data_IF_961910956806
#
_entry.id   IF_961910956806
#
_cell.length_a   1.000
_cell.length_b   1.000
_cell.length_c   1.000
_cell.angle_alpha   90.00
_cell.angle_beta   90.00
_cell.angle_gamma   90.00
#
_symmetry.space_group_name_H-M   'P 1'
#
loop_
_entity.id
_entity.type
_entity.pdbx_description
1 polymer ?
#
# COMPACT_ATOMS: atom_id res chain seq x y z
N UNK A 1 -17.19 -7.09 -0.72
CA UNK A 1 -16.52 -6.66 1.15
C UNK A 1 -15.61 -5.46 0.68
N UNK A 2 -14.50 -5.58 0.57
CA UNK A 2 -13.03 -4.49 1.07
C UNK A 2 -12.70 -4.07 -0.60
N UNK A 3 -13.33 -4.73 -1.91
CA UNK A 3 -13.41 -3.99 -3.17
C UNK A 3 -14.45 -2.89 -3.57
N UNK A 4 -15.68 -3.45 -3.09
CA UNK A 4 -16.73 -2.14 -3.03
C UNK A 4 -16.15 -0.91 -2.15
N UNK A 5 -15.27 -1.05 -1.13
CA UNK A 5 -14.83 0.26 -0.52
C UNK A 5 -13.56 0.53 -0.55
N UNK A 6 -13.12 0.24 -2.15
CA UNK A 6 -12.12 1.13 -2.32
C UNK A 6 -11.11 0.64 -1.06
N UNK A 7 -10.67 -0.64 -1.05
CA UNK A 7 -9.38 -0.97 -0.05
C UNK A 7 -9.64 -0.15 1.85
N UNK A 8 -9.77 1.05 1.46
CA UNK A 8 -10.07 1.61 2.75
C UNK A 8 -11.23 2.36 2.78
N UNK A 9 -12.37 2.79 2.22
CA UNK A 9 -13.40 3.87 2.50
C UNK A 9 -14.33 2.84 3.35
N UNK A 10 -15.41 3.90 4.09
CA UNK A 10 -15.97 3.17 4.67
C UNK A 10 -17.44 3.23 3.33
N UNK A 11 -18.20 2.59 3.52
CA UNK A 11 -19.79 2.42 2.26
C UNK A 11 -21.00 3.45 2.53
N UNK A 12 -20.89 3.66 4.22
CA UNK A 12 -22.08 4.28 4.03
C UNK A 12 -21.32 6.21 3.50
N UNK A 13 -20.71 6.62 4.17
CA UNK A 13 -19.81 7.92 3.90
C UNK A 13 -19.14 8.39 2.86
N UNK A 14 -18.10 7.08 2.22
CA UNK A 14 -17.53 7.17 1.41
C UNK A 14 -15.65 7.89 2.23
N UNK A 15 -15.85 8.28 3.24
CA UNK A 15 -14.47 8.45 3.53
C UNK A 15 -14.30 7.20 4.36
N UNK A 16 -12.53 7.76 4.58
CA UNK A 16 -11.61 6.61 4.96
C UNK A 16 -12.20 6.11 6.58
N UNK A 17 -12.11 4.74 6.58
CA UNK A 17 -12.54 4.04 7.55
C UNK A 17 -11.43 4.41 9.02
N UNK A 18 -10.83 4.57 8.13
CA UNK A 18 -9.28 4.89 9.47
C UNK A 18 -8.29 5.36 8.49
N UNK A 19 -7.90 6.69 8.48
CA UNK A 19 -7.02 7.56 7.73
C UNK A 19 -5.80 6.87 7.63
N UNK A 20 -5.33 6.60 9.05
CA UNK A 20 -3.91 5.66 8.65
C UNK A 20 -3.89 4.20 7.72
N UNK A 21 -4.89 3.90 7.41
CA UNK A 21 -5.11 2.92 6.05
C UNK A 21 -4.41 3.35 4.85
N UNK A 22 -3.98 4.69 4.76
CA UNK A 22 -3.22 5.85 3.80
C UNK A 22 -1.98 5.53 3.94
N UNK A 23 -1.13 5.44 5.47
CA UNK A 23 0.38 5.56 5.43
C UNK A 23 0.65 4.37 5.55
N UNK A 24 1.85 4.14 4.80
CA UNK A 24 2.80 3.09 4.00
C UNK A 24 4.15 3.17 5.48
N UNK A 25 3.97 1.75 5.97
CA UNK A 25 4.47 1.09 6.59
C UNK A 25 5.66 -0.20 6.40
N UNK A 26 6.63 -0.24 6.77
CA UNK A 26 7.29 -1.53 7.06
C UNK A 26 8.05 -1.78 8.08
N UNK A 27 8.15 -3.30 9.11
CA UNK A 27 6.88 -4.35 8.70
C UNK A 27 5.77 -4.20 9.29
N UNK A 28 4.38 -4.12 8.10
CA UNK A 28 3.22 -3.93 8.90
C UNK A 28 2.86 -4.99 10.48
N UNK A 29 3.59 -5.39 10.78
CA UNK A 29 2.80 -6.47 11.90
C UNK A 29 1.25 -6.65 11.37
N UNK A 30 0.75 -6.59 12.06
CA UNK A 30 -0.80 -6.89 12.58
C UNK A 30 -0.94 -5.62 12.06
N UNK A 31 -0.81 -4.99 11.36
CA UNK A 31 -1.27 -3.47 11.04
C UNK A 31 -2.29 -3.49 9.42
N UNK A 32 -2.73 -2.85 9.06
CA UNK A 32 -3.40 -2.97 7.92
C UNK A 32 -3.17 -1.49 7.29
N UNK A 33 -2.36 -1.08 5.82
CA UNK A 33 -2.40 -0.10 5.20
C UNK A 33 -2.99 -1.16 3.63
N UNK A 34 -3.32 0.28 2.71
CA UNK A 34 -3.92 -0.22 1.29
C UNK A 34 -2.58 -1.00 0.67
N UNK A 35 -1.35 -0.84 0.70
CA UNK A 35 0.30 -1.23 0.22
C UNK A 35 -0.42 -2.73 0.24
N UNK A 36 -0.50 -3.28 1.20
CA UNK A 36 -0.94 -4.48 1.87
C UNK A 36 -1.78 -4.81 1.19
N UNK A 37 -2.96 -4.66 1.03
CA UNK A 37 -4.23 -5.21 0.68
C UNK A 37 -3.51 -5.33 -0.83
N UNK A 38 -3.58 -4.12 -1.51
CA UNK A 38 -3.18 -4.39 -3.11
C UNK A 38 -2.06 -5.28 -3.72
N UNK A 39 -0.74 -5.47 -2.57
CA UNK A 39 -0.06 -6.08 -2.97
C UNK A 39 -0.54 -8.02 -2.92
N UNK A 40 -1.20 -8.04 -1.88
CA UNK A 40 -2.12 -9.23 -1.91
C UNK A 40 -3.05 -9.51 -2.68
N UNK A 41 -3.93 -8.82 -3.22
CA UNK A 41 -4.83 -8.51 -4.98
C UNK A 41 -3.92 -8.65 -5.83
N UNK A 42 -2.91 -8.32 -5.94
CA UNK A 42 -1.76 -8.59 -7.04
C UNK A 42 -1.39 -10.08 -6.96
N UNK A 43 -0.65 -10.50 -5.95
CA UNK A 43 -0.37 -11.84 -5.87
C UNK A 43 -1.60 -12.66 -6.19
N UNK A 44 -3.05 -12.53 -5.94
CA UNK A 44 -4.09 -13.76 -5.98
C UNK A 44 -4.28 -13.20 -7.75
N UNK A 45 -4.45 -12.32 -7.92
CA UNK A 45 -4.72 -12.59 -9.41
C UNK A 45 -3.46 -12.67 -10.01
N UNK A 46 -2.53 -12.54 -10.06
CA UNK A 46 -1.30 -13.49 -10.88
C UNK A 46 -1.33 -14.50 -10.76
N UNK A 47 -1.98 -15.44 -9.19
CA UNK A 47 -2.30 -16.44 -9.11
C UNK A 47 -3.52 -17.41 -10.15
N UNK A 48 -4.20 -16.24 -10.35
CA UNK A 48 -5.38 -16.76 -10.56
C UNK A 48 -5.97 -16.65 -12.22
N UNK A 49 -4.70 -16.08 -13.06
CA UNK A 49 -4.48 -15.66 -14.17
C UNK A 49 -5.49 -14.75 -14.46
N UNK A 50 -5.94 -13.59 -13.56
CA UNK A 50 -7.09 -12.94 -13.44
C UNK A 50 -6.41 -11.15 -14.15
N UNK A 51 -7.00 -10.38 -14.85
CA UNK A 51 -6.85 -9.20 -14.98
C UNK A 51 -7.39 -8.14 -13.91
N UNK A 52 -6.51 -7.23 -13.49
CA UNK A 52 -6.45 -6.63 -11.74
C UNK A 52 -8.20 -5.84 -12.19
N UNK A 53 -8.83 -5.92 -10.78
CA UNK A 53 -9.83 -5.52 -10.50
C UNK A 53 -9.96 -4.22 -10.64
N UNK A 54 -11.07 -3.29 -11.51
CA UNK A 54 -10.88 -1.78 -11.50
C UNK A 54 -11.51 -1.12 -10.11
N UNK A 55 -12.19 -1.71 -9.29
CA UNK A 55 -12.01 -0.80 -8.03
C UNK A 55 -11.13 -0.68 -7.41
N UNK A 56 -9.86 -1.33 -7.38
CA UNK A 56 -8.51 -1.56 -6.69
C UNK A 56 -8.04 0.12 -7.54
N UNK A 57 -8.47 0.82 -8.69
CA UNK A 57 -8.26 1.81 -9.04
C UNK A 57 -7.67 3.06 -8.29
N UNK A 58 -8.56 3.54 -7.04
CA UNK A 58 -8.67 4.45 -6.23
C UNK A 58 -7.51 4.21 -5.46
N UNK A 59 -7.23 3.47 -4.75
CA UNK A 59 -6.32 2.89 -4.34
C UNK A 59 -4.79 2.86 -4.49
N UNK A 60 -4.53 2.67 -5.98
CA UNK A 60 -3.97 2.42 -7.20
C UNK A 60 -3.31 4.50 -7.13
N UNK A 61 -4.30 5.13 -7.26
CA UNK A 61 -4.22 6.19 -7.67
C UNK A 61 -3.76 7.46 -6.15
N UNK A 62 -4.05 6.47 -4.87
CA UNK A 62 -3.06 6.64 -3.44
C UNK A 62 -1.67 6.72 -3.80
N UNK A 63 -1.24 5.21 -4.06
CA UNK A 63 -0.15 4.65 -4.11
C UNK A 63 0.84 6.00 -5.37
N UNK A 64 0.11 6.44 -6.21
CA UNK A 64 1.39 7.07 -7.26
C UNK A 64 1.33 8.28 -6.52
N UNK A 65 0.05 8.85 -5.70
CA UNK A 65 0.53 10.04 -5.40
C UNK A 65 1.02 10.70 -4.05
N UNK A 66 1.64 9.15 -3.72
CA UNK A 66 2.65 9.44 -2.76
C UNK A 66 4.13 8.92 -3.30
N UNK A 67 4.47 8.70 -4.35
CA UNK A 67 5.25 8.72 -4.84
C UNK A 67 6.59 9.90 -5.22
N UNK A 68 7.48 9.91 -4.57
CA UNK A 68 8.52 10.97 -4.53
C UNK A 68 9.08 11.23 -6.05
N UNK A 69 9.79 12.30 -6.08
CA UNK A 69 10.46 12.86 -6.86
C UNK A 69 11.41 11.93 -7.31
N UNK A 70 12.27 11.03 -7.07
CA UNK A 70 13.34 9.82 -6.93
C UNK A 70 12.63 8.88 -7.43
N UNK A 71 11.44 8.88 -7.75
CA UNK A 71 11.00 7.69 -8.06
C UNK A 71 10.49 6.49 -6.77
N UNK A 72 11.24 6.90 -5.77
CA UNK A 72 10.59 6.14 -4.66
C UNK A 72 9.43 6.12 -3.72
N UNK A 73 9.05 5.88 -2.59
CA UNK A 73 7.71 6.12 -1.61
C UNK A 73 8.27 5.98 -0.11
N UNK A 74 7.99 6.85 0.59
CA UNK A 74 8.59 7.31 2.02
C UNK A 74 7.85 6.29 2.87
N UNK A 75 8.20 6.06 3.83
CA UNK A 75 7.92 5.73 4.85
C UNK A 75 7.29 6.33 5.74
N UNK A 76 5.28 5.97 5.87
CA UNK A 76 4.47 7.33 6.46
C UNK A 76 4.74 6.92 7.76
N UNK A 77 5.07 5.69 8.75
CA UNK A 77 4.62 5.17 9.87
C UNK A 77 6.08 4.53 10.13
N UNK A 78 6.32 4.33 11.29
CA UNK A 78 7.04 3.42 11.92
C UNK A 78 5.99 2.46 13.40
N UNK A 79 6.02 1.26 13.44
CA UNK A 79 5.19 0.78 14.77
C UNK A 79 5.92 0.44 15.78
N UNK A 80 5.73 1.06 17.16
CA UNK A 80 7.06 0.33 18.01
C UNK A 80 6.89 -0.94 18.06
N UNK A 81 8.01 -1.26 18.61
CA UNK A 81 8.33 -2.33 19.37
C UNK A 81 9.69 -2.60 18.96
N UNK A 82 10.15 -3.56 19.83
CA UNK A 82 11.91 -4.09 19.20
C UNK A 82 12.02 -4.49 17.63
N UNK A 83 13.20 -4.43 17.23
CA UNK A 83 13.52 -5.07 15.78
C UNK A 83 14.94 -4.98 16.19
N UNK A 84 15.68 -5.81 15.35
CA UNK A 84 17.12 -6.57 15.56
C UNK A 84 17.88 -5.10 14.71
N UNK A 85 17.51 -4.85 13.79
CA UNK A 85 17.96 -3.77 13.39
C UNK A 85 17.07 -2.69 12.37
N UNK A 86 17.32 -1.33 12.64
CA UNK A 86 16.88 -0.39 11.54
C UNK A 86 17.02 -0.66 10.09
N UNK A 87 16.08 -0.69 9.23
CA UNK A 87 16.04 -0.95 7.45
C UNK A 87 16.12 0.23 6.94
N UNK A 88 15.21 1.33 7.81
CA UNK A 88 14.81 2.25 6.71
C UNK A 88 15.49 3.76 7.99
N UNK A 89 15.39 4.47 6.87
CA UNK A 89 16.05 6.14 7.61
C UNK A 89 15.41 6.74 8.60
N UNK A 90 14.20 6.33 8.53
CA UNK A 90 12.73 6.75 9.73
C UNK A 90 12.10 7.38 8.74
N UNK A 91 10.84 8.13 9.49
CA UNK A 91 9.37 8.47 8.56
C UNK A 91 9.70 9.61 7.90
N UNK A 92 9.01 9.79 7.05
CA UNK A 92 9.66 10.67 5.75
C UNK A 92 10.40 10.09 4.36
N UNK A 93 11.21 9.65 5.06
CA UNK A 93 12.53 9.01 4.15
C UNK A 93 11.76 8.12 3.10
N UNK A 94 12.74 7.66 2.03
CA UNK A 94 12.04 7.06 1.19
C UNK A 94 12.93 5.23 1.54
N UNK A 95 11.56 4.51 2.02
CA UNK A 95 12.10 2.99 2.09
C UNK A 95 12.00 2.23 1.18
N UNK A 96 13.11 1.31 1.46
CA UNK A 96 13.00 -0.07 0.68
C UNK A 96 12.35 -0.87 0.14
N UNK A 97 11.29 -1.15 1.58
CA UNK A 97 10.44 -2.14 1.65
C UNK A 97 9.33 -1.41 0.51
N UNK A 98 8.88 -0.71 1.16
CA UNK A 98 7.47 0.37 0.67
C UNK A 98 7.59 0.67 -0.65
N UNK A 99 8.95 1.10 -1.73
CA UNK A 99 9.49 1.43 -2.78
C UNK A 99 9.39 0.05 -3.94
N UNK A 100 9.62 -0.82 -3.08
CA UNK A 100 10.03 -2.43 -3.74
C UNK A 100 8.06 -3.25 -3.97
N UNK A 101 7.48 -2.81 -3.29
CA UNK A 101 6.40 -2.97 -2.93
C UNK A 101 5.25 -2.25 -4.00
N UNK A 102 5.56 -0.92 -3.74
CA UNK A 102 4.91 -0.07 -4.53
C UNK A 102 5.40 -0.47 -5.96
N UNK A 103 6.26 -0.34 -6.74
CA UNK A 103 6.89 -0.83 -7.84
C UNK A 103 5.93 -2.16 -8.49
N UNK A 104 6.50 -3.20 -7.90
CA UNK A 104 5.47 -3.84 -8.19
C UNK A 104 4.25 -4.48 -8.02
N UNK A 105 3.28 -3.45 -7.67
CA UNK A 105 1.45 -3.35 -7.41
C UNK A 105 1.69 -2.65 -9.06
N UNK A 106 2.67 -1.27 -9.04
CA UNK A 106 2.29 -0.27 -10.37
C UNK A 106 2.83 -1.02 -11.26
N UNK A 107 3.79 -1.74 -11.43
CA UNK A 107 3.88 -2.84 -13.07
C UNK A 107 2.90 -3.77 -13.47
N UNK A 108 2.46 -4.39 -12.26
CA UNK A 108 1.52 -5.55 -12.50
C UNK A 108 0.46 -4.77 -12.85
N UNK A 109 -0.20 -3.44 -12.27
CA UNK A 109 -1.59 -2.24 -12.42
C UNK A 109 -1.53 -2.10 -14.34
N UNK A 110 -0.51 -1.76 -14.70
CA UNK A 110 -0.12 -1.34 -16.10
C UNK A 110 0.20 -2.24 -17.04
N UNK A 111 0.30 -3.46 -16.60
CA UNK A 111 0.41 -4.74 -18.07
C UNK A 111 -1.39 -4.61 -18.27
#
# INVERSE_FOLDING_TARGET
>A
FLLERKLFRRLATGEPADERFLRFLHPNRWRYDILRALDHFRSAAIHAGTDPDPRLGEAIGHLRSRRLDDGTWPLDWSLPGRVWFEVDEGEGQPSRWVTLRAMRVLKWWEQ
#
